data_IF_033474981080
#
_entry.id   IF_033474981080
#
_cell.length_a   1.000
_cell.length_b   1.000
_cell.length_c   1.000
_cell.angle_alpha   90.00
_cell.angle_beta   90.00
_cell.angle_gamma   90.00
#
_symmetry.space_group_name_H-M   'P 1'
#
loop_
_entity.id
_entity.type
_entity.pdbx_description
1 polymer ?
#
# COMPACT_ATOMS: atom_id res chain seq x y z
N UNK A 1 7.55 -12.23 11.85
CA UNK A 1 8.96 -12.25 10.79
C UNK A 1 9.22 -10.51 11.28
N UNK A 2 9.96 -10.30 12.06
CA UNK A 2 10.59 -9.14 12.76
C UNK A 2 10.69 -8.46 11.25
N UNK A 3 12.00 -8.53 10.35
CA UNK A 3 12.16 -7.93 8.92
C UNK A 3 10.66 -7.55 8.28
N UNK A 4 10.09 -8.54 8.10
CA UNK A 4 8.94 -8.21 6.72
C UNK A 4 7.99 -7.31 7.53
N UNK A 5 7.30 -7.50 8.65
CA UNK A 5 6.64 -6.30 9.78
C UNK A 5 7.34 -4.94 9.54
N UNK A 6 8.84 -4.63 9.65
CA UNK A 6 9.58 -3.62 9.70
C UNK A 6 9.88 -2.82 8.33
N UNK A 7 9.15 -3.61 7.22
CA UNK A 7 9.17 -3.58 6.04
C UNK A 7 7.85 -3.03 6.13
N UNK A 8 6.86 -2.18 6.42
CA UNK A 8 5.35 -2.22 5.98
C UNK A 8 4.63 -3.19 5.29
N UNK A 9 4.95 -4.64 5.58
CA UNK A 9 4.82 -5.64 4.93
C UNK A 9 5.08 -5.95 3.34
N UNK A 10 6.15 -5.22 2.98
CA UNK A 10 7.51 -5.10 1.93
C UNK A 10 7.26 -6.77 1.10
N UNK A 11 7.12 -6.65 0.27
CA UNK A 11 7.53 -7.79 -0.83
C UNK A 11 8.87 -8.43 -0.82
N UNK A 12 9.38 -9.46 -1.27
CA UNK A 12 10.48 -10.04 -1.12
C UNK A 12 11.91 -9.30 -1.90
N UNK A 13 11.82 -8.47 -2.28
CA UNK A 13 12.85 -7.16 -2.85
C UNK A 13 13.11 -6.33 -1.78
N UNK A 14 11.74 -5.50 -1.15
CA UNK A 14 12.20 -4.94 0.23
C UNK A 14 12.20 -5.52 1.37
N UNK A 15 12.25 -6.22 1.59
CA UNK A 15 12.92 -7.34 2.89
C UNK A 15 14.71 -7.91 2.37
N UNK A 16 14.57 -7.83 0.67
CA UNK A 16 15.72 -8.52 0.73
C UNK A 16 16.68 -6.57 0.64
N UNK A 17 16.29 -5.58 0.58
CA UNK A 17 16.82 -4.38 0.89
C UNK A 17 17.26 -4.24 2.40
N UNK A 18 15.82 -4.05 3.19
CA UNK A 18 16.04 -3.95 4.47
C UNK A 18 17.20 -4.70 5.45
N UNK A 19 17.53 -6.32 4.56
CA UNK A 19 18.13 -7.36 5.32
C UNK A 19 19.84 -6.52 4.68
N UNK A 20 20.19 -6.47 3.56
CA UNK A 20 21.41 -5.83 3.28
C UNK A 20 21.82 -4.79 3.84
N UNK A 21 20.83 -3.73 4.21
CA UNK A 21 21.15 -2.15 5.00
C UNK A 21 21.18 -2.59 6.59
N UNK A 22 21.33 -4.07 6.89
CA UNK A 22 21.74 -4.01 8.07
C UNK A 22 22.44 -5.37 8.34
N UNK A 23 23.06 -5.54 7.43
CA UNK A 23 24.31 -6.55 7.33
C UNK A 23 23.14 -7.80 7.82
N UNK A 24 22.37 -8.25 7.65
CA UNK A 24 21.38 -9.43 7.97
C UNK A 24 21.39 -10.23 6.97
N UNK A 25 21.93 -11.55 6.66
CA UNK A 25 21.70 -12.76 6.06
C UNK A 25 20.52 -13.46 6.31
N UNK A 26 19.59 -13.36 5.10
CA UNK A 26 18.13 -13.69 5.09
C UNK A 26 18.64 -14.91 3.83
N UNK A 27 17.62 -15.82 4.09
CA UNK A 27 17.51 -17.12 2.86
C UNK A 27 16.03 -16.01 1.86
N UNK A 28 16.36 -16.06 0.29
CA UNK A 28 15.25 -16.14 -0.03
C UNK A 28 14.24 -17.38 0.09
N UNK A 29 14.40 -18.29 0.76
CA UNK A 29 13.33 -19.41 0.90
C UNK A 29 12.59 -19.08 2.11
N UNK A 30 13.21 -18.20 3.10
CA UNK A 30 12.64 -18.36 4.14
C UNK A 30 11.84 -16.72 4.30
N UNK A 31 12.32 -15.76 3.59
CA UNK A 31 11.60 -14.37 2.93
C UNK A 31 10.10 -14.85 2.01
N UNK A 32 10.18 -16.06 1.34
CA UNK A 32 9.29 -16.32 0.34
C UNK A 32 8.09 -17.15 0.93
N UNK A 33 8.43 -17.62 2.55
CA UNK A 33 7.70 -18.47 3.20
C UNK A 33 7.05 -17.44 4.12
N UNK A 34 7.97 -16.08 4.82
CA UNK A 34 7.74 -15.28 6.10
C UNK A 34 6.54 -14.52 5.44
N UNK A 35 6.29 -14.21 3.74
CA UNK A 35 5.31 -13.14 2.65
C UNK A 35 4.62 -14.28 2.63
N UNK A 36 4.26 -15.59 2.32
CA UNK A 36 3.58 -16.39 1.76
C UNK A 36 2.45 -16.80 3.22
N UNK A 37 3.33 -16.87 4.46
CA UNK A 37 2.44 -17.34 5.38
C UNK A 37 1.83 -16.01 6.26
N UNK A 38 1.97 -14.74 6.13
CA UNK A 38 1.69 -13.61 6.65
C UNK A 38 0.50 -13.22 6.56
N UNK A 39 -0.93 -13.04 7.23
CA UNK A 39 -2.24 -13.12 7.55
C UNK A 39 -2.44 -11.54 6.85
N UNK A 40 -2.14 -10.67 6.82
CA UNK A 40 -2.30 -9.54 6.60
C UNK A 40 -1.68 -9.34 4.98
N UNK A 41 -0.34 -9.78 4.77
CA UNK A 41 -0.39 -10.28 2.98
C UNK A 41 -1.05 -11.02 2.44
N UNK A 42 -1.93 -12.23 3.15
CA UNK A 42 -2.67 -13.11 2.52
C UNK A 42 -4.35 -11.95 2.83
N UNK A 43 -4.74 -11.64 3.59
CA UNK A 43 -5.55 -10.60 3.79
C UNK A 43 -5.51 -9.36 2.78
N UNK A 44 -5.18 -8.64 2.08
CA UNK A 44 -4.57 -7.90 1.37
C UNK A 44 -4.25 -8.68 -0.18
N UNK A 45 -3.73 -9.48 -0.55
CA UNK A 45 -4.13 -10.49 -1.80
C UNK A 45 -5.21 -10.96 -2.17
N UNK A 46 -6.09 -11.44 -0.81
CA UNK A 46 -7.19 -11.41 -1.40
C UNK A 46 -8.38 -10.40 -1.41
N UNK A 47 -7.75 -9.62 -0.57
CA UNK A 47 -8.69 -8.55 -1.12
C UNK A 47 -8.65 -8.50 -2.39
N UNK A 48 -9.46 -8.43 -3.55
CA UNK A 48 -9.21 -7.85 -4.77
C UNK A 48 -8.72 -6.61 -4.46
N UNK A 49 -7.65 -6.02 -4.80
CA UNK A 49 -7.49 -4.90 -5.14
C UNK A 49 -8.91 -3.98 -5.44
N UNK A 50 -9.65 -3.54 -5.20
CA UNK A 50 -10.47 -3.75 -5.78
C UNK A 50 -10.74 -3.36 -6.76
N UNK A 51 -10.84 -3.99 -7.78
CA UNK A 51 -12.20 -3.08 -8.78
C UNK A 51 -12.59 -2.39 -8.13
N UNK A 52 -12.90 -1.55 -7.45
CA UNK A 52 -13.31 -0.07 -7.93
C UNK A 52 -13.13 0.29 -9.04
N UNK A 53 -13.94 0.06 -10.20
CA UNK A 53 -14.05 0.44 -11.04
C UNK A 53 -13.63 2.04 -11.04
N UNK A 54 -12.29 2.74 -11.28
CA UNK A 54 -12.08 4.17 -11.16
C UNK A 54 -13.10 4.84 -11.48
N UNK A 55 -14.07 5.12 -10.32
CA UNK A 55 -15.65 5.51 -10.67
C UNK A 55 -15.62 6.95 -11.41
N UNK A 56 -16.19 6.27 -12.77
CA UNK A 56 -16.46 7.24 -13.97
C UNK A 56 -16.13 8.88 -13.02
N UNK A 57 -15.75 9.69 -13.77
CA UNK A 57 -15.45 10.97 -12.98
C UNK A 57 -16.09 11.63 -13.68
N UNK A 58 -17.39 11.80 -12.94
CA UNK A 58 -18.27 13.02 -13.77
C UNK A 58 -17.68 14.44 -14.11
N UNK A 59 -16.64 14.67 -14.69
CA UNK A 59 -16.14 15.81 -15.17
C UNK A 59 -16.94 16.16 -16.65
N UNK A 60 -17.63 17.05 -16.65
CA UNK A 60 -18.28 17.34 -18.36
C UNK A 60 -16.77 18.14 -18.89
N UNK A 61 -16.75 18.20 -19.95
CA UNK A 61 -15.62 19.20 -20.90
C UNK A 61 -16.42 20.66 -20.87
N UNK A 62 -17.79 20.52 -20.81
CA UNK A 62 -18.21 21.98 -20.72
C UNK A 62 -18.13 22.74 -19.61
N UNK A 63 -17.54 23.99 -19.54
CA UNK A 63 -17.38 24.70 -18.74
C UNK A 63 -19.16 24.95 -17.60
N UNK A 64 -19.23 25.37 -16.29
CA UNK A 64 -20.32 25.00 -15.51
C UNK A 64 -21.15 24.58 -15.36
N UNK A 65 -20.59 22.91 -16.13
CA UNK A 65 -22.02 22.11 -15.47
C UNK A 65 -22.03 21.27 -14.99
N UNK A 66 -20.53 20.73 -14.02
CA UNK A 66 -20.41 19.83 -12.94
C UNK A 66 -19.43 20.82 -11.87
N UNK A 67 -19.71 20.79 -10.39
CA UNK A 67 -18.95 21.38 -9.52
C UNK A 67 -18.36 20.30 -8.64
N UNK A 68 -16.83 19.90 -8.42
CA UNK A 68 -16.93 19.31 -7.41
C UNK A 68 -16.54 19.78 -6.27
N UNK A 69 -16.68 20.33 -5.18
CA UNK A 69 -16.75 20.98 -4.10
C UNK A 69 -16.40 19.81 -2.56
N UNK A 70 -15.61 20.33 -2.22
CA UNK A 70 -14.98 19.42 -0.81
C UNK A 70 -14.21 20.71 -0.07
N UNK A 71 -14.61 20.64 1.17
CA UNK A 71 -14.19 21.10 2.39
C UNK A 71 -12.40 21.06 2.70
N UNK A 72 -11.66 21.95 3.35
CA UNK A 72 -10.13 21.24 3.90
C UNK A 72 -10.36 21.97 4.97
N UNK A 73 -10.01 21.39 6.14
CA UNK A 73 -9.72 21.22 7.81
C UNK A 73 -9.70 20.38 8.51
N UNK A 74 -9.52 20.60 10.24
CA UNK A 74 -9.40 22.03 10.28
C UNK A 74 -8.51 23.08 10.06
N UNK A 75 -8.89 24.38 9.80
CA UNK A 75 -7.40 24.89 9.31
C UNK A 75 -6.49 25.40 10.68
N UNK A 76 -5.55 25.49 11.08
CA UNK A 76 -4.63 26.52 12.06
C UNK A 76 -5.60 27.55 12.70
N UNK A 77 -5.76 27.56 14.01
CA UNK A 77 -6.30 28.85 15.10
C UNK A 77 -4.67 29.60 15.39
N UNK A 78 -4.94 30.98 14.75
CA UNK A 78 -4.17 31.81 15.31
C UNK A 78 -3.81 31.97 16.62
#
# INVERSE_FOLDING_TARGET
WWTHEKTSHGGRDATIAWAKTRGVQLSVKDIQTCITQCETCQLLKRHPYLDQPVGCIWRSTSWGVVWQINYVGPLPSN
#
